data_IF_842673485031
#
_entry.id   IF_842673485031
#
_cell.length_a   1.000
_cell.length_b   1.000
_cell.length_c   1.000
_cell.angle_alpha   90.00
_cell.angle_beta   90.00
_cell.angle_gamma   90.00
#
_symmetry.space_group_name_H-M   'P 1'
#
loop_
_entity.id
_entity.type
_entity.pdbx_description
1 polymer ?
#
# COMPACT_ATOMS: atom_id res chain seq x y z
N UNK A 1 -6.59 13.27 16.26
CA UNK A 1 -6.21 12.47 15.59
C UNK A 1 -4.45 12.27 16.13
N UNK A 2 -3.75 11.04 16.38
CA UNK A 2 -2.74 11.11 16.37
C UNK A 2 -1.53 10.96 15.45
N UNK A 3 -2.25 10.00 14.25
CA UNK A 3 -1.71 10.05 13.11
C UNK A 3 -2.91 9.77 12.08
N UNK A 4 -1.90 10.21 11.12
CA UNK A 4 -3.22 10.73 9.61
C UNK A 4 -1.86 10.25 8.29
N UNK A 5 -2.85 8.93 7.32
CA UNK A 5 -1.94 8.92 6.30
C UNK A 5 -3.46 8.81 5.26
N UNK A 6 -3.03 8.58 4.02
CA UNK A 6 -3.65 8.65 2.57
C UNK A 6 -4.19 6.65 3.18
N UNK A 7 -5.82 6.35 2.92
CA UNK A 7 -6.27 5.19 2.91
C UNK A 7 -5.52 4.00 1.59
N UNK A 8 -5.54 3.02 2.44
CA UNK A 8 -4.65 1.95 1.17
C UNK A 8 -4.94 1.43 0.23
N UNK A 9 -7.37 2.03 0.93
CA UNK A 9 -8.35 0.83 -0.18
C UNK A 9 -8.40 -0.56 0.42
N UNK A 10 -7.62 -0.75 1.27
CA UNK A 10 -7.71 -2.69 1.52
C UNK A 10 -8.76 -3.24 1.64
N UNK A 11 -9.18 -4.07 1.56
CA UNK A 11 -9.82 -4.94 1.28
C UNK A 11 -10.51 -5.58 2.95
N UNK A 12 -11.56 -6.79 3.16
CA UNK A 12 -11.72 -6.69 4.82
C UNK A 12 -11.08 -7.98 5.21
N UNK A 13 -10.45 -8.66 4.26
CA UNK A 13 -9.07 -9.90 4.91
C UNK A 13 -8.24 -9.26 5.83
N UNK A 14 -7.59 -8.21 4.75
CA UNK A 14 -6.38 -7.36 5.57
C UNK A 14 -6.81 -6.84 7.15
N UNK A 15 -8.01 -6.25 7.07
CA UNK A 15 -8.50 -5.49 7.90
C UNK A 15 -9.28 -6.41 8.95
N UNK A 16 -9.37 -7.45 9.14
CA UNK A 16 -10.09 -8.54 9.83
C UNK A 16 -8.77 -9.44 10.65
N UNK A 17 -7.82 -9.48 10.14
CA UNK A 17 -6.47 -10.00 10.23
C UNK A 17 -5.92 -8.89 11.20
N UNK A 18 -5.95 -7.76 11.33
CA UNK A 18 -5.43 -6.57 12.27
C UNK A 18 -6.71 -6.84 13.26
N UNK A 19 -7.97 -6.99 13.47
CA UNK A 19 -8.96 -6.85 14.31
C UNK A 19 -9.60 -5.23 13.67
N UNK A 20 -9.32 -4.96 12.90
CA UNK A 20 -10.28 -3.74 12.59
C UNK A 20 -11.73 -3.96 12.12
N UNK A 21 -12.79 -2.91 11.97
CA UNK A 21 -13.85 -3.17 11.75
C UNK A 21 -14.20 -2.27 10.60
N UNK A 22 -15.24 -2.46 9.78
CA UNK A 22 -15.15 -2.29 8.10
C UNK A 22 -15.21 -0.52 8.37
N UNK A 23 -15.67 0.16 9.10
CA UNK A 23 -15.52 1.47 9.16
C UNK A 23 -14.35 2.27 10.14
N UNK A 24 -13.18 1.19 10.34
CA UNK A 24 -12.25 1.89 10.58
C UNK A 24 -10.93 2.28 9.43
N UNK A 25 -10.74 2.87 9.47
CA UNK A 25 -9.41 3.54 8.98
C UNK A 25 -8.33 2.59 8.21
N UNK A 26 -7.72 2.60 7.01
CA UNK A 26 -6.59 1.59 6.70
C UNK A 26 -5.62 2.49 6.46
N UNK A 27 -4.60 3.22 6.93
CA UNK A 27 -4.04 3.84 5.91
C UNK A 27 -2.69 3.05 5.70
N UNK A 28 -1.86 3.89 4.30
CA UNK A 28 -0.89 3.62 4.12
C UNK A 28 0.57 3.97 4.56
N UNK A 29 1.28 3.66 5.48
CA UNK A 29 2.05 4.08 5.82
C UNK A 29 3.31 4.80 5.32
N UNK A 30 3.85 4.74 3.75
CA UNK A 30 4.98 5.61 3.01
C UNK A 30 4.26 7.21 2.97
N UNK A 31 3.42 8.06 3.86
CA UNK A 31 3.67 9.22 4.05
C UNK A 31 2.57 9.28 5.13
N UNK A 32 3.12 9.88 6.48
CA UNK A 32 2.57 9.83 7.80
C UNK A 32 2.57 11.39 8.03
N UNK A 33 1.34 11.91 8.43
CA UNK A 33 1.36 13.34 9.57
C UNK A 33 1.10 12.94 11.04
N UNK A 34 1.96 12.80 11.88
CA UNK A 34 1.88 12.14 13.30
C UNK A 34 1.93 13.56 14.25
N UNK A 35 1.25 13.52 15.34
CA UNK A 35 1.17 14.65 16.23
C UNK A 35 2.27 13.92 17.59
N UNK A 36 3.61 14.69 17.40
CA UNK A 36 4.31 13.67 18.43
C UNK A 36 4.32 13.79 19.79
N UNK A 37 3.84 14.80 20.10
CA UNK A 37 3.11 15.08 21.29
C UNK A 37 2.25 14.27 21.90
N UNK A 38 1.01 13.71 21.03
CA UNK A 38 0.24 13.03 21.56
C UNK A 38 0.70 11.87 21.75
N UNK A 39 1.99 11.07 20.62
CA UNK A 39 2.74 9.69 20.63
C UNK A 39 3.67 9.59 21.84
N UNK A 40 4.05 10.72 22.62
CA UNK A 40 4.94 10.79 23.34
C UNK A 40 4.35 10.93 24.99
N UNK A 41 3.39 11.55 25.15
CA UNK A 41 2.33 11.50 26.24
C UNK A 41 1.64 10.59 26.66
N UNK A 42 1.38 9.79 25.65
CA UNK A 42 0.48 8.33 25.09
C UNK A 42 1.42 7.05 25.07
N UNK A 43 2.75 7.23 24.98
CA UNK A 43 3.52 6.07 25.27
C UNK A 43 3.39 5.08 24.23
N UNK A 44 2.96 5.41 22.98
CA UNK A 44 2.60 5.04 21.37
C UNK A 44 3.18 3.34 20.76
N UNK A 45 4.89 3.77 21.01
CA UNK A 45 5.91 2.92 20.83
C UNK A 45 5.56 1.81 21.85
N UNK A 46 5.36 2.13 23.00
CA UNK A 46 5.38 0.67 24.19
C UNK A 46 3.89 0.47 23.94
N UNK A 47 2.73 0.41 23.10
CA UNK A 47 1.84 0.00 22.60
C UNK A 47 1.41 -0.61 21.06
N UNK A 48 2.72 -0.12 20.62
CA UNK A 48 3.31 -0.57 19.60
C UNK A 48 4.16 -2.25 19.49
N UNK A 49 4.90 -2.20 20.58
CA UNK A 49 5.91 -3.14 20.66
C UNK A 49 5.11 -4.58 21.39
N UNK A 50 3.80 -3.83 22.66
CA UNK A 50 3.15 -4.26 23.26
C UNK A 50 2.46 -5.39 21.91
N UNK A 51 1.62 -4.70 21.02
CA UNK A 51 1.11 -5.69 20.28
C UNK A 51 1.81 -6.70 18.67
N UNK A 52 3.38 -6.25 18.68
CA UNK A 52 3.82 -7.04 18.31
C UNK A 52 4.02 -8.22 18.96
N UNK A 53 4.68 -8.16 20.45
CA UNK A 53 4.58 -9.27 21.17
C UNK A 53 3.55 -9.95 21.24
N UNK A 54 1.97 -9.51 21.55
CA UNK A 54 0.76 -10.40 21.23
C UNK A 54 0.85 -11.22 19.99
N UNK A 55 1.11 -10.12 19.06
CA UNK A 55 1.11 -11.11 17.49
C UNK A 55 2.22 -12.03 17.57
N UNK A 56 2.93 -12.19 18.48
CA UNK A 56 3.97 -13.06 18.26
C UNK A 56 5.27 -12.73 16.91
N UNK A 57 5.21 -11.10 16.45
CA UNK A 57 5.26 -10.75 15.30
C UNK A 57 4.98 -10.92 13.85
N UNK A 58 3.93 -12.00 13.58
CA UNK A 58 3.33 -12.16 12.40
C UNK A 58 1.83 -11.40 12.42
N UNK A 59 2.87 -10.09 11.61
CA UNK A 59 1.71 -8.97 11.59
C UNK A 59 1.74 -8.93 9.94
N UNK A 60 0.66 -8.87 9.44
CA UNK A 60 0.60 -8.73 8.22
C UNK A 60 1.33 -7.23 7.66
N UNK A 61 1.92 -6.99 6.70
CA UNK A 61 2.63 -5.57 6.25
C UNK A 61 3.64 -4.90 7.29
N UNK A 62 3.99 -5.55 8.13
CA UNK A 62 4.80 -4.87 9.47
C UNK A 62 3.99 -4.16 10.18
N UNK A 63 5.28 -3.42 10.01
CA UNK A 63 4.75 -1.54 10.54
C UNK A 63 3.59 -0.61 10.19
N UNK A 64 2.95 -0.75 8.93
CA UNK A 64 1.49 -0.80 8.42
C UNK A 64 0.59 -1.39 9.26
N UNK A 65 0.73 -2.62 9.43
CA UNK A 65 0.23 -3.42 10.23
C UNK A 65 -0.34 -3.16 11.65
N UNK A 66 0.89 -3.08 11.96
CA UNK A 66 0.93 -2.62 13.45
C UNK A 66 0.35 -1.20 13.98
N UNK A 67 0.48 -0.27 12.92
CA UNK A 67 0.31 1.31 12.99
C UNK A 67 -1.29 0.85 12.71
N UNK A 68 -2.14 -0.04 11.99
CA UNK A 68 -3.57 0.20 11.60
C UNK A 68 -3.95 -0.62 12.81
N UNK A 69 -3.20 -1.83 13.23
CA UNK A 69 -3.85 -2.49 14.17
C UNK A 69 -3.93 -1.73 15.84
N UNK A 70 -3.69 -1.30 15.75
CA UNK A 70 -3.49 -0.09 17.28
C UNK A 70 -4.19 0.76 16.99
N UNK A 71 -3.93 2.01 16.32
CA UNK A 71 -4.05 3.36 16.34
C UNK A 71 -5.63 3.55 15.31
N UNK A 72 -5.75 2.40 14.00
CA UNK A 72 -7.26 2.52 13.39
C UNK A 72 -7.52 2.16 14.30
N UNK A 73 -7.56 0.76 15.06
CA UNK A 73 -8.37 0.45 16.28
C UNK A 73 -9.09 1.31 17.45
N UNK A 74 -7.83 2.24 17.58
CA UNK A 74 -8.63 2.90 19.02
C UNK A 74 -9.30 3.93 18.53
N UNK A 75 -9.59 4.17 16.78
CA UNK A 75 -9.34 5.64 16.58
C UNK A 75 -9.12 7.03 16.20
N UNK A 76 -7.68 6.26 16.41
CA UNK A 76 -6.84 7.10 16.66
C UNK A 76 -5.38 8.05 15.04
N UNK A 77 -6.13 7.30 14.31
CA UNK A 77 -6.32 7.38 12.63
C UNK A 77 -6.91 8.36 12.17
N UNK A 78 -6.75 9.04 11.24
CA UNK A 78 -7.08 9.82 10.38
C UNK A 78 -6.81 9.75 8.77
N UNK A 79 -7.86 10.33 8.37
CA UNK A 79 -7.43 10.20 6.42
C UNK A 79 -7.02 11.29 5.74
N UNK A 80 -5.99 11.46 5.04
CA UNK A 80 -5.16 12.70 4.19
C UNK A 80 -6.28 12.40 2.81
N UNK A 81 -6.04 13.08 2.79
CA UNK A 81 -6.26 13.51 0.78
C UNK A 81 -5.52 12.58 0.14
N UNK A 82 -5.82 11.83 -0.67
CA UNK A 82 -5.04 11.09 -1.41
C UNK A 82 -3.79 11.65 -2.21
N UNK A 83 -3.45 13.09 -2.71
CA UNK A 83 -2.69 13.56 -3.45
C UNK A 83 -1.34 13.35 -2.17
N UNK A 84 -1.58 13.20 -1.36
CA UNK A 84 -0.17 13.88 -0.28
C UNK A 84 0.68 11.96 -0.10
N UNK A 85 -0.29 11.83 -0.77
CA UNK A 85 1.04 9.83 -0.81
C UNK A 85 0.51 8.91 -2.15
N UNK A 86 0.27 9.59 -3.07
CA UNK A 86 -0.06 9.02 -4.68
C UNK A 86 0.86 7.92 -5.06
N UNK A 87 0.14 6.71 -4.32
CA UNK A 87 0.76 5.09 -4.44
C UNK A 87 -0.06 5.03 -6.03
N UNK A 88 1.55 3.96 -6.55
CA UNK A 88 2.01 3.90 -7.70
C UNK A 88 0.73 2.86 -8.43
N UNK A 89 -0.31 2.12 -7.46
CA UNK A 89 -1.23 1.51 -7.53
C UNK A 89 -2.61 2.19 -8.23
N UNK A 90 -2.54 3.50 -7.95
CA UNK A 90 -3.44 4.56 -8.52
C UNK A 90 -3.39 5.27 -9.65
N UNK A 91 -2.03 5.25 -10.37
CA UNK A 91 -1.61 5.34 -11.65
C UNK A 91 -1.62 3.92 -12.42
N UNK A 92 -1.88 2.88 -12.16
CA UNK A 92 -2.06 1.51 -12.49
C UNK A 92 -3.49 1.09 -12.88
N UNK A 93 -4.17 1.71 -12.56
CA UNK A 93 -5.87 1.38 -12.74
C UNK A 93 -7.00 2.78 -12.23
N UNK A 94 -7.71 2.86 -13.28
CA UNK A 94 -8.91 3.90 -12.93
C UNK A 94 -9.46 3.46 -11.33
N UNK A 95 -10.28 4.57 -10.62
CA UNK A 95 -10.43 4.33 -9.23
C UNK A 95 -11.65 3.04 -9.21
N UNK A 96 -13.07 3.07 -10.59
CA UNK A 96 -13.86 2.15 -10.21
C UNK A 96 -13.30 0.60 -10.94
N UNK A 97 -12.35 0.23 -11.22
CA UNK A 97 -10.87 -0.66 -11.66
C UNK A 97 -10.45 -1.29 -10.09
N UNK A 98 -9.87 0.20 -9.71
CA UNK A 98 -9.07 -0.27 -8.25
C UNK A 98 -9.81 -0.79 -7.06
N UNK A 99 -11.08 0.29 -6.77
CA UNK A 99 -12.18 -0.40 -6.02
C UNK A 99 -12.52 -2.12 -6.07
N UNK A 100 -13.04 -2.09 -7.45
CA UNK A 100 -13.27 -3.83 -7.74
C UNK A 100 -12.31 -4.44 -7.76
N UNK A 101 -10.74 -4.12 -7.74
CA UNK A 101 -9.69 -4.82 -7.15
C UNK A 101 -9.19 -4.81 -5.74
N UNK A 102 -9.80 -4.06 -4.96
CA UNK A 102 -9.67 -4.27 -3.45
C UNK A 102 -10.52 -4.06 -3.01
N UNK A 103 -11.74 -3.80 -3.25
CA UNK A 103 -13.26 -4.26 -2.43
C UNK A 103 -12.90 -3.58 -1.04
N UNK A 104 -12.26 -2.14 -1.06
CA UNK A 104 -12.60 -1.54 0.71
C UNK A 104 -13.94 -1.76 0.90
N UNK A 105 -13.95 -2.28 2.24
CA UNK A 105 -15.90 -2.27 3.05
C UNK A 105 -16.43 -0.86 2.54
N UNK A 106 -15.81 0.73 2.95
CA UNK A 106 -15.98 2.03 3.07
C UNK A 106 -15.07 2.28 1.56
N UNK A 107 -15.75 2.44 0.56
CA UNK A 107 -15.10 2.95 -0.88
C UNK A 107 -14.73 4.56 -0.64
N UNK A 108 -13.34 5.10 -0.93
CA UNK A 108 -13.19 6.52 -1.14
C UNK A 108 -13.65 7.42 -1.64
N UNK A 109 -13.36 9.13 -1.77
CA UNK A 109 -14.08 9.94 -2.86
C UNK A 109 -13.35 10.00 -3.90
N UNK A 110 -14.01 9.36 -5.07
CA UNK A 110 -13.71 8.77 -6.61
C UNK A 110 -12.87 10.63 -7.27
N UNK A 111 -13.58 11.76 -6.80
CA UNK A 111 -13.23 12.74 -6.86
C UNK A 111 -11.88 13.13 -6.83
N UNK A 112 -11.62 12.77 -5.40
CA UNK A 112 -10.46 13.25 -4.57
C UNK A 112 -8.78 12.44 -5.49
N UNK A 113 -9.81 11.26 -5.38
CA UNK A 113 -8.74 10.11 -6.01
C UNK A 113 -8.02 10.45 -7.68
N UNK A 114 -9.38 10.94 -8.71
CA UNK A 114 -8.80 11.45 -9.60
C UNK A 114 -7.74 13.37 -9.51
N UNK A 115 -8.10 13.82 -9.03
CA UNK A 115 -7.29 14.83 -8.45
C UNK A 115 -5.99 14.25 -8.01
N UNK A 116 -5.73 13.68 -6.85
CA UNK A 116 -5.00 13.08 -6.65
C UNK A 116 -3.60 12.28 -7.99
N UNK A 117 -4.37 12.08 -8.62
CA UNK A 117 -3.71 11.19 -9.93
C UNK A 117 -3.15 12.02 -10.73
N UNK A 118 -3.80 13.57 -11.38
CA UNK A 118 -3.73 13.95 -12.19
C UNK A 118 -2.66 15.11 -11.44
N UNK A 119 -2.68 15.44 -10.20
CA UNK A 119 -2.01 16.52 -9.66
C UNK A 119 -1.15 16.25 -8.22
N UNK A 120 -0.12 15.29 -8.48
CA UNK A 120 -0.15 14.42 -6.65
C UNK A 120 1.06 15.50 -6.06
N UNK A 121 0.81 15.74 -4.65
CA UNK A 121 1.70 16.32 -4.19
C UNK A 121 2.79 15.29 -3.80
N UNK A 122 2.78 14.26 -3.75
CA UNK A 122 3.85 13.34 -3.24
C UNK A 122 3.26 12.23 -4.23
N UNK A 123 5.05 11.82 -4.78
CA UNK A 123 4.17 9.98 -5.19
C UNK A 123 5.03 9.67 -4.73
N UNK A 124 4.48 7.93 -4.35
CA UNK A 124 5.18 7.06 -3.68
C UNK A 124 5.31 6.08 -4.44
N UNK A 125 6.84 5.64 -4.38
CA UNK A 125 6.94 4.38 -5.85
C UNK A 125 6.88 3.29 -5.03
N UNK A 126 5.35 2.75 -4.79
CA UNK A 126 5.50 1.29 -4.64
C UNK A 126 5.67 0.59 -6.19
N UNK A 127 5.83 -0.78 -5.76
CA UNK A 127 5.74 -2.22 -6.67
C UNK A 127 4.17 -2.28 -6.68
N UNK A 128 3.69 -2.72 -7.83
CA UNK A 128 2.37 -3.22 -8.36
C UNK A 128 2.37 -4.20 -9.39
N UNK A 129 1.58 -5.64 -9.18
CA UNK A 129 1.70 -6.19 -9.81
C UNK A 129 1.59 -6.19 -12.03
N UNK A 130 1.35 -4.58 -12.05
CA UNK A 130 0.87 -4.22 -13.55
C UNK A 130 2.48 -3.28 -13.58
N UNK A 131 2.84 -2.46 -12.72
CA UNK A 131 4.02 -1.75 -12.40
C UNK A 131 4.90 -2.24 -11.46
N UNK A 132 5.39 -2.73 -11.78
CA UNK A 132 6.36 -3.43 -10.18
C UNK A 132 8.10 -3.13 -10.48
N UNK A 133 8.42 -2.30 -11.89
CA UNK A 133 9.74 -1.56 -11.88
C UNK A 133 9.51 -0.17 -11.27
N UNK A 134 10.13 -0.11 -10.28
CA UNK A 134 10.41 1.42 -9.54
C UNK A 134 11.12 2.26 -10.57
N UNK A 135 11.26 3.44 -9.90
CA UNK A 135 11.99 4.47 -11.03
C UNK A 135 13.42 4.74 -11.17
N UNK A 136 14.09 3.69 -9.85
CA UNK A 136 15.67 3.55 -9.64
C UNK A 136 16.38 2.24 -10.87
N UNK A 137 15.08 1.63 -11.43
CA UNK A 137 15.57 0.80 -12.20
C UNK A 137 15.39 0.74 -13.38
N UNK A 138 16.06 0.20 -14.22
CA UNK A 138 15.92 0.49 -15.72
C UNK A 138 14.89 -0.13 -16.46
N UNK A 139 14.13 0.66 -16.55
CA UNK A 139 12.72 0.31 -18.03
C UNK A 139 11.97 0.29 -17.20
N UNK A 140 11.61 1.40 -15.96
CA UNK A 140 10.48 1.76 -15.18
C UNK A 140 9.57 2.88 -16.28
N UNK A 141 8.54 2.10 -15.96
CA UNK A 141 7.23 2.53 -16.98
C UNK A 141 6.48 3.73 -16.13
N UNK A 142 6.76 3.98 -14.96
CA UNK A 142 6.05 4.79 -14.12
C UNK A 142 5.62 6.72 -14.97
N UNK A 143 4.28 7.07 -14.84
CA UNK A 143 4.52 8.24 -15.30
C UNK A 143 5.61 9.01 -14.49
N UNK A 144 5.62 8.99 -13.55
CA UNK A 144 6.95 9.91 -12.69
C UNK A 144 8.35 9.28 -12.58
N UNK A 145 8.40 8.53 -13.45
CA UNK A 145 10.18 7.81 -13.48
C UNK A 145 10.68 9.23 -14.22
N UNK A 146 10.36 10.16 -15.13
CA UNK A 146 11.46 10.79 -15.77
C UNK A 146 11.48 12.10 -14.13
N UNK A 147 10.57 12.48 -14.08
CA UNK A 147 10.52 13.44 -12.59
C UNK A 147 11.86 12.90 -11.28
N UNK A 148 11.48 11.64 -11.29
CA UNK A 148 12.65 10.79 -10.15
C UNK A 148 14.23 10.89 -10.73
N UNK A 149 14.14 10.89 -12.13
CA UNK A 149 16.01 11.05 -12.66
C UNK A 149 16.18 12.77 -12.80
N UNK A 150 15.26 13.30 -12.88
CA UNK A 150 15.66 14.68 -12.59
C UNK A 150 16.21 15.14 -10.84
N UNK A 151 15.08 14.87 -10.39
CA UNK A 151 15.93 14.37 -8.69
C UNK A 151 16.88 14.22 -8.18
N UNK A 152 16.95 13.00 -9.09
CA UNK A 152 18.25 12.00 -8.94
C UNK A 152 19.31 12.84 -9.59
N UNK A 153 19.38 13.41 -10.91
CA UNK A 153 20.54 14.08 -11.17
C UNK A 153 20.93 15.62 -9.92
N UNK A 154 20.65 16.19 -9.32
CA UNK A 154 20.79 16.86 -8.63
C UNK A 154 20.57 16.76 -7.26
N UNK A 155 21.27 15.41 -6.95
CA UNK A 155 21.34 14.74 -5.71
C UNK A 155 22.87 14.42 -5.53
N UNK A 156 23.79 13.94 -4.57
CA UNK A 156 24.74 13.72 -4.43
C UNK A 156 25.35 12.36 -5.26
N UNK A 157 23.99 11.19 -5.20
CA UNK A 157 24.07 9.95 -6.05
C UNK A 157 23.87 9.97 -7.70
N UNK A 158 23.72 11.28 -8.60
CA UNK A 158 23.53 11.41 -9.50
C UNK A 158 24.93 10.30 -10.34
N UNK A 159 25.72 10.31 -9.69
CA UNK A 159 26.77 9.48 -10.91
C UNK A 159 26.57 7.95 -10.81
N UNK A 160 25.41 7.20 -9.58
CA UNK A 160 25.27 5.67 -9.41
C UNK A 160 24.41 5.15 -10.27
N UNK A 161 24.70 4.40 -10.70
CA UNK A 161 24.15 3.71 -11.98
C UNK A 161 22.71 3.20 -11.66
N UNK A 162 21.88 3.14 -12.79
CA UNK A 162 20.54 2.06 -12.52
C UNK A 162 20.65 0.72 -11.99
N UNK A 163 19.46 0.58 -11.04
CA UNK A 163 19.60 -0.54 -11.28
C UNK A 163 19.38 -1.40 -12.15
N UNK A 164 19.80 -2.62 -12.07
CA UNK A 164 19.53 -3.82 -13.36
C UNK A 164 17.82 -4.06 -12.84
N UNK A 165 16.81 -4.95 -13.57
CA UNK A 165 15.98 -5.09 -13.12
C UNK A 165 16.38 -6.69 -12.73
N UNK A 166 16.43 -7.02 -11.30
CA UNK A 166 16.59 -8.40 -10.70
C UNK A 166 15.25 -8.96 -10.51
N UNK A 167 14.49 -9.01 -10.84
CA UNK A 167 12.98 -9.76 -11.00
C UNK A 167 13.09 -11.01 -11.56
N UNK A 168 12.55 -12.23 -10.76
CA UNK A 168 12.93 -13.67 -11.11
C UNK A 168 12.17 -13.66 -12.42
N UNK A 169 12.44 -14.82 -13.46
CA UNK A 169 11.87 -15.43 -14.67
C UNK A 169 10.02 -14.76 -14.61
N UNK A 170 9.45 -16.05 -13.18
CA UNK A 170 8.01 -16.28 -13.15
C UNK A 170 7.50 -14.71 -13.24
N UNK A 171 8.45 -13.74 -12.02
CA UNK A 171 7.43 -12.20 -11.89
C UNK A 171 7.60 -11.44 -13.38
N UNK A 172 8.56 -11.57 -14.27
CA UNK A 172 8.76 -11.20 -15.89
C UNK A 172 7.65 -11.72 -16.58
N UNK A 173 7.52 -12.85 -16.09
CA UNK A 173 5.90 -13.69 -17.35
C UNK A 173 5.07 -13.03 -16.34
N UNK A 174 4.67 -12.67 -15.54
CA UNK A 174 3.36 -12.50 -14.85
C UNK A 174 3.11 -10.85 -15.19
N UNK A 175 3.95 -10.15 -15.39
CA UNK A 175 4.30 -8.74 -15.98
C UNK A 175 3.90 -8.81 -17.00
N UNK A 176 4.32 -9.88 -17.98
CA UNK A 176 3.84 -9.59 -19.30
C UNK A 176 2.51 -9.95 -19.24
N UNK A 177 2.30 -11.18 -19.14
CA UNK A 177 0.52 -11.87 -18.92
C UNK A 177 -0.07 -10.76 -18.42
N UNK A 178 -0.14 -10.32 -17.55
CA UNK A 178 -0.85 -8.68 -16.78
C UNK A 178 -0.80 -7.88 -17.52
N UNK A 179 -0.24 -7.22 -18.51
CA UNK A 179 -0.01 -6.25 -19.63
C UNK A 179 -0.51 -6.52 -21.57
N UNK A 180 -0.79 -7.84 -21.43
CA UNK A 180 -1.34 -8.27 -22.83
C UNK A 180 -3.28 -8.75 -22.41
N UNK A 181 -3.17 -9.03 -20.76
CA UNK A 181 -4.72 -9.67 -20.41
C UNK A 181 -5.80 -8.35 -20.36
N UNK A 182 -7.15 -8.76 -20.92
CA UNK A 182 -8.10 -7.25 -20.86
C UNK A 182 -7.90 -7.13 -19.50
N UNK A 183 -8.12 -5.96 -19.17
CA UNK A 183 -8.38 -5.09 -17.46
C UNK A 183 -8.50 -6.01 -17.05
N UNK A 184 -10.50 -6.03 -17.52
CA UNK A 184 -11.32 -6.54 -16.63
C UNK A 184 -11.36 -8.27 -15.61
N UNK A 185 -10.51 -8.53 -17.12
CA UNK A 185 -10.40 -10.31 -16.60
C UNK A 185 -8.94 -10.54 -15.79
N UNK A 186 -8.42 -9.42 -16.09
CA UNK A 186 -6.83 -8.97 -14.77
C UNK A 186 -7.48 -8.87 -13.58
N UNK A 187 -8.22 -7.78 -13.37
CA UNK A 187 -8.88 -6.83 -11.97
C UNK A 187 -9.64 -8.17 -11.18
N UNK A 188 -10.50 -8.83 -11.93
CA UNK A 188 -11.10 -9.43 -11.39
C UNK A 188 -10.62 -10.93 -11.10
N UNK A 189 -9.65 -11.54 -11.75
CA UNK A 189 -8.54 -12.87 -11.51
C UNK A 189 -7.75 -11.99 -10.03
N UNK A 190 -7.06 -11.28 -9.98
CA UNK A 190 -6.59 -10.35 -8.76
C UNK A 190 -6.98 -10.50 -7.77
N UNK A 191 -8.24 -9.93 -7.94
CA UNK A 191 -9.23 -9.44 -7.01
C UNK A 191 -9.53 -10.54 -6.24
N UNK A 192 -9.81 -12.03 -7.14
CA UNK A 192 -10.58 -13.45 -6.61
C UNK A 192 -8.70 -13.87 -5.60
N UNK A 193 -7.62 -13.29 -6.09
CA UNK A 193 -6.74 -14.33 -5.59
C UNK A 193 -6.41 -13.41 -3.98
N UNK A 194 -6.55 -12.42 -3.85
CA UNK A 194 -6.71 -11.23 -2.98
C UNK A 194 -8.00 -11.92 -1.83
N UNK A 195 -9.25 -11.78 -2.32
CA UNK A 195 -9.84 -11.95 -1.80
C UNK A 195 -10.66 -13.24 -1.06
N UNK A 196 -10.13 -13.98 -1.48
CA UNK A 196 -10.18 -15.56 -1.51
C UNK A 196 -9.08 -16.40 -1.13
N UNK A 197 -8.12 -16.48 -2.51
CA UNK A 197 -6.88 -17.82 -2.33
C UNK A 197 -6.13 -16.91 -0.60
N UNK A 198 -5.64 -15.69 -0.75
CA UNK A 198 -4.67 -15.02 -0.19
C UNK A 198 -4.95 -15.00 1.96
N UNK A 199 -6.17 -15.09 1.99
CA UNK A 199 -7.42 -15.57 3.03
C UNK A 199 -7.11 -16.51 3.41
N UNK A 200 -7.53 -17.49 2.71
CA UNK A 200 -7.21 -19.03 2.88
C UNK A 200 -5.78 -19.51 3.40
N UNK A 201 -5.11 -19.17 2.42
CA UNK A 201 -3.73 -19.26 2.67
C UNK A 201 -3.31 -18.79 3.66
N UNK A 202 -3.51 -17.76 4.34
CA UNK A 202 -2.66 -17.33 5.89
C UNK A 202 -3.43 -18.01 6.92
N UNK A 203 -4.83 -18.50 6.80
CA UNK A 203 -5.56 -19.14 7.82
C UNK A 203 -4.80 -20.65 7.85
N UNK A 204 -4.71 -20.85 6.89
CA UNK A 204 -3.84 -22.50 6.67
C UNK A 204 -2.93 -22.50 7.54
N UNK A 205 -2.01 -21.22 7.29
CA UNK A 205 -0.54 -21.03 7.99
C UNK A 205 -0.31 -21.07 9.19
N UNK A 206 -1.58 -19.78 9.64
CA UNK A 206 -1.79 -19.59 10.99
C UNK A 206 -2.24 -21.45 11.44
N UNK A 207 -3.04 -21.78 11.35
CA UNK A 207 -3.24 -23.40 11.78
C UNK A 207 -1.94 -24.59 12.19
N UNK A 208 -1.04 -24.52 10.83
CA UNK A 208 0.31 -25.37 10.96
C UNK A 208 1.03 -24.62 12.10
N UNK A 209 1.22 -23.55 12.24
CA UNK A 209 2.56 -22.77 12.81
C UNK A 209 1.47 -23.17 14.95
N UNK A 210 0.55 -23.09 15.03
CA UNK A 210 -0.58 -23.74 16.62
C UNK A 210 0.19 -24.99 16.89
#
# INVERSE_FOLDING_TARGET
KWLYGVDDCRGAAYRTNLGLKPEDNYINNGVLLIDLEAWRKNKVEDMFLQYIRENQGDITFVDQGVQNGVLSKLGRSGILHPKYNCMTVFFAFDYKNLIKLRKPPVPGDSMQYQEAVKNPAIVHFQSCFRMSIRPWVVGCKHPYAKTYLEYKAKSPWKETPMMPDDRTVPQKMLSVVTSIMPESLMVSSISFVHTKIYPLARNLKQRINK
#
